data_IF_349057307051
#
_entry.id   IF_349057307051
#
_cell.length_a   1.000
_cell.length_b   1.000
_cell.length_c   1.000
_cell.angle_alpha   90.00
_cell.angle_beta   90.00
_cell.angle_gamma   90.00
#
_symmetry.space_group_name_H-M   'P 1'
#
loop_
_entity.id
_entity.type
_entity.pdbx_description
1 polymer ?
#
# COMPACT_ATOMS: atom_id res chain seq x y z
N UNK A 1 -44.41 17.20 -46.67
CA UNK A 1 -45.17 18.50 -45.67
C UNK A 1 -45.34 18.18 -44.64
N UNK A 2 -44.80 19.01 -43.99
CA UNK A 2 -44.93 19.05 -41.99
C UNK A 2 -43.78 18.01 -41.72
N UNK A 3 -42.24 18.56 -41.11
CA UNK A 3 -41.23 18.03 -40.79
C UNK A 3 -41.89 17.92 -39.26
N UNK A 4 -41.25 16.91 -38.65
CA UNK A 4 -41.36 16.44 -37.04
C UNK A 4 -39.61 16.44 -36.51
N UNK A 5 -40.04 17.93 -35.64
CA UNK A 5 -39.22 18.49 -35.07
C UNK A 5 -38.72 17.76 -33.21
N UNK A 6 -37.99 17.07 -33.44
CA UNK A 6 -38.10 16.49 -32.10
C UNK A 6 -37.15 17.37 -31.21
N UNK A 7 -36.99 17.18 -30.03
CA UNK A 7 -36.14 18.35 -28.91
C UNK A 7 -35.24 17.75 -28.90
N UNK A 8 -34.18 18.24 -28.52
CA UNK A 8 -32.91 17.76 -27.70
C UNK A 8 -32.93 17.39 -26.40
N UNK A 9 -32.49 16.56 -25.76
CA UNK A 9 -32.40 16.38 -24.20
C UNK A 9 -31.10 18.03 -23.87
N UNK A 10 -32.10 18.12 -22.74
CA UNK A 10 -30.57 19.36 -22.06
C UNK A 10 -29.79 18.63 -21.58
N UNK A 11 -29.00 19.32 -21.24
CA UNK A 11 -27.64 19.86 -19.99
C UNK A 11 -27.12 18.45 -19.26
N UNK A 12 -26.52 17.90 -20.08
CA UNK A 12 -25.06 16.73 -19.08
C UNK A 12 -24.40 18.08 -17.66
N UNK A 13 -25.17 17.94 -16.85
CA UNK A 13 -24.60 18.59 -15.91
C UNK A 13 -22.71 17.58 -15.32
N UNK A 14 -22.43 18.59 -15.25
CA UNK A 14 -20.97 17.86 -14.83
C UNK A 14 -20.63 16.55 -13.44
N UNK A 15 -20.39 15.66 -14.13
CA UNK A 15 -19.78 14.55 -13.19
C UNK A 15 -18.56 15.23 -12.62
N UNK A 16 -18.28 15.57 -11.59
CA UNK A 16 -17.03 16.03 -11.13
C UNK A 16 -16.47 14.53 -10.19
N UNK A 17 -15.92 14.18 -11.11
CA UNK A 17 -15.12 13.38 -10.37
C UNK A 17 -13.96 13.78 -9.29
N UNK A 18 -14.60 13.30 -7.90
CA UNK A 18 -13.59 13.99 -6.82
C UNK A 18 -12.07 12.66 -6.97
N UNK A 19 -11.30 13.32 -7.90
CA UNK A 19 -10.01 12.57 -7.67
C UNK A 19 -10.13 12.84 -6.49
N UNK A 20 -9.31 12.03 -5.40
CA UNK A 20 -7.97 12.37 -4.81
C UNK A 20 -7.34 13.32 -4.68
N UNK A 21 -7.15 14.81 -4.47
CA UNK A 21 -6.26 15.89 -4.39
C UNK A 21 -4.93 15.48 -4.14
N UNK A 22 -3.80 15.50 -5.07
CA UNK A 22 -2.39 15.50 -4.81
C UNK A 22 -2.18 16.13 -3.68
N UNK A 23 -2.09 15.31 -2.72
CA UNK A 23 -1.65 16.02 -1.55
C UNK A 23 0.10 16.83 -1.66
N UNK A 24 -0.31 18.04 -1.89
CA UNK A 24 0.64 18.96 -2.06
C UNK A 24 0.69 20.53 -2.85
N UNK A 25 -0.34 21.17 -2.12
CA UNK A 25 -0.04 22.78 -2.37
C UNK A 25 -0.27 23.36 -1.61
N UNK A 26 0.43 23.97 -0.61
CA UNK A 26 0.33 25.01 0.13
C UNK A 26 1.78 25.64 -0.29
N UNK A 27 1.20 26.51 -0.69
CA UNK A 27 2.37 28.10 -0.60
C UNK A 27 2.48 28.56 0.57
N UNK A 28 3.51 28.56 0.74
CA UNK A 28 4.38 29.86 2.19
C UNK A 28 4.41 29.49 3.55
N UNK A 29 5.81 28.77 3.37
CA UNK A 29 6.74 29.17 4.21
C UNK A 29 7.92 28.25 3.67
N UNK A 30 8.90 29.55 3.56
CA UNK A 30 10.75 29.15 3.55
C UNK A 30 11.52 28.58 4.65
N UNK A 31 10.96 27.83 5.21
CA UNK A 31 12.03 27.24 6.41
C UNK A 31 12.19 25.69 5.86
N UNK A 32 12.96 25.47 4.93
CA UNK A 32 13.02 24.25 4.88
C UNK A 32 13.45 23.22 6.31
N UNK A 33 12.56 22.57 7.10
CA UNK A 33 13.55 21.88 8.17
C UNK A 33 14.73 20.97 8.15
N UNK A 34 16.03 20.75 8.40
CA UNK A 34 16.30 19.93 8.10
C UNK A 34 16.29 18.64 7.69
N UNK A 35 16.96 18.20 6.62
CA UNK A 35 16.39 16.92 6.18
C UNK A 35 17.16 15.63 7.63
N UNK A 36 16.02 14.60 7.96
CA UNK A 36 16.27 13.88 9.06
C UNK A 36 17.40 12.90 8.21
N UNK A 37 18.95 12.51 8.65
CA UNK A 37 20.21 11.82 7.97
C UNK A 37 19.74 10.64 7.90
N UNK A 38 19.41 10.19 6.74
CA UNK A 38 19.70 8.85 5.70
C UNK A 38 19.80 7.53 6.62
N UNK A 39 18.95 7.05 7.29
CA UNK A 39 19.12 5.44 8.17
C UNK A 39 20.85 5.17 7.34
N UNK A 40 22.07 5.09 8.45
CA UNK A 40 23.33 4.66 7.82
C UNK A 40 22.68 3.32 7.01
N UNK A 41 23.55 3.42 5.92
CA UNK A 41 23.72 2.09 5.55
C UNK A 41 24.60 0.78 6.35
N UNK A 42 23.57 -0.07 6.68
CA UNK A 42 24.10 -0.97 7.51
C UNK A 42 24.98 -2.11 6.39
N UNK A 43 26.08 -1.47 6.11
CA UNK A 43 26.91 -2.06 5.45
C UNK A 43 28.03 -3.58 6.01
N UNK A 44 27.50 -4.22 6.03
CA UNK A 44 28.16 -5.05 6.49
C UNK A 44 27.52 -6.69 6.16
N UNK A 45 28.51 -7.17 5.32
CA UNK A 45 28.25 -8.52 4.51
C UNK A 45 27.98 -8.79 3.21
N UNK A 46 27.69 -10.09 2.53
CA UNK A 46 27.64 -10.49 1.17
C UNK A 46 26.09 -8.96 1.07
N UNK A 47 25.67 -8.71 0.14
CA UNK A 47 24.51 -7.89 -0.28
C UNK A 47 23.22 -8.59 -0.91
N UNK A 48 23.44 -9.81 -0.98
CA UNK A 48 22.70 -11.25 -1.03
C UNK A 48 22.17 -11.71 -0.07
N UNK A 49 22.68 -11.80 1.04
CA UNK A 49 22.09 -12.07 2.71
C UNK A 49 21.13 -11.40 3.52
N UNK A 50 20.25 -11.85 3.46
CA UNK A 50 19.09 -10.92 4.48
C UNK A 50 19.30 -11.01 5.42
N UNK A 51 18.87 -9.83 6.36
CA UNK A 51 19.17 -9.19 7.23
C UNK A 51 18.06 -9.23 8.27
N UNK A 52 18.08 -11.07 8.67
CA UNK A 52 16.53 -11.68 9.73
C UNK A 52 16.99 -10.94 11.19
N UNK A 53 15.85 -10.43 11.80
CA UNK A 53 16.40 -9.96 13.06
C UNK A 53 15.59 -11.03 13.90
N UNK A 54 15.59 -12.04 14.68
CA UNK A 54 14.96 -12.66 15.13
C UNK A 54 13.79 -11.92 16.10
N UNK A 55 14.24 -11.76 17.25
CA UNK A 55 13.01 -10.19 17.73
C UNK A 55 11.85 -9.53 17.16
N UNK A 56 11.86 -9.14 15.72
CA UNK A 56 11.03 -9.24 14.31
C UNK A 56 9.91 -10.14 14.10
N UNK A 57 10.29 -11.61 14.63
CA UNK A 57 9.77 -12.55 13.91
C UNK A 57 8.93 -12.96 14.85
N UNK A 58 8.70 -12.58 16.28
CA UNK A 58 7.97 -13.19 16.99
C UNK A 58 6.34 -12.69 16.78
N UNK A 59 5.47 -13.29 18.21
CA UNK A 59 4.22 -12.83 17.61
C UNK A 59 4.24 -11.30 18.98
N UNK A 60 3.08 -10.43 17.72
CA UNK A 60 2.97 -9.15 18.22
C UNK A 60 1.88 -8.78 18.06
N UNK A 61 1.30 -7.83 19.52
CA UNK A 61 0.07 -7.38 19.85
C UNK A 61 -0.46 -6.12 19.29
N UNK A 62 -0.89 -5.10 18.66
CA UNK A 62 -1.18 -3.95 18.43
C UNK A 62 -2.68 -3.54 18.72
N UNK A 63 -2.78 -2.06 18.75
CA UNK A 63 -4.15 -1.31 18.11
C UNK A 63 -3.61 -0.60 17.60
N UNK A 64 -4.36 -1.05 16.42
CA UNK A 64 -4.30 -0.36 15.19
C UNK A 64 -5.35 1.07 14.63
N UNK A 65 -4.86 2.72 15.09
CA UNK A 65 -5.97 3.43 14.47
C UNK A 65 -5.31 4.17 13.47
N UNK A 66 -6.50 4.38 12.42
CA UNK A 66 -6.54 5.22 10.95
C UNK A 66 -8.03 6.51 11.25
N UNK A 67 -7.49 7.57 11.19
CA UNK A 67 -8.56 8.32 10.98
C UNK A 67 -8.19 9.27 9.89
N UNK A 68 -9.12 9.00 8.99
CA UNK A 68 -9.58 10.22 7.98
C UNK A 68 -10.43 11.30 7.82
N UNK A 69 -9.98 12.50 7.60
CA UNK A 69 -10.79 13.57 7.69
C UNK A 69 -10.71 14.23 6.44
N UNK A 70 -12.28 14.87 5.70
CA UNK A 70 -12.19 15.75 4.61
C UNK A 70 -12.72 17.11 5.02
N UNK A 71 -12.39 17.76 4.87
CA UNK A 71 -12.91 19.35 4.87
C UNK A 71 -13.37 19.68 3.82
N UNK A 72 -14.48 20.12 3.44
CA UNK A 72 -15.21 21.05 2.41
C UNK A 72 -15.20 22.51 2.11
N UNK A 73 -14.94 23.57 1.49
CA UNK A 73 -15.38 24.81 1.51
C UNK A 73 -16.52 25.04 1.86
N UNK A 74 -17.76 24.24 1.04
CA UNK A 74 -19.08 24.12 0.92
C UNK A 74 -19.73 22.95 1.40
N UNK A 75 -21.09 23.35 1.32
CA UNK A 75 -21.71 21.60 1.98
C UNK A 75 -21.71 20.95 1.03
N UNK A 76 -21.56 19.70 1.18
CA UNK A 76 -21.61 18.54 0.74
C UNK A 76 -22.85 17.91 0.63
N UNK A 77 -23.43 17.54 0.57
CA UNK A 77 -25.39 16.86 0.49
C UNK A 77 -25.60 15.29 0.16
N UNK A 78 -24.41 14.63 -0.79
CA UNK A 78 -24.42 13.35 -0.19
C UNK A 78 -22.76 13.21 -0.74
N UNK A 79 -22.69 12.32 0.56
CA UNK A 79 -21.43 11.23 0.29
C UNK A 79 -21.58 9.82 -0.02
N UNK A 80 -20.87 9.41 -1.37
CA UNK A 80 -20.79 7.70 -1.44
C UNK A 80 -19.32 7.32 -1.04
N UNK A 81 -18.90 6.27 0.08
CA UNK A 81 -17.72 5.58 -0.14
C UNK A 81 -17.46 4.27 -0.11
N UNK A 82 -16.42 4.09 -0.68
CA UNK A 82 -15.97 2.85 -0.16
C UNK A 82 -14.51 2.96 0.24
N UNK A 83 -14.51 2.14 1.86
CA UNK A 83 -13.47 1.71 2.70
C UNK A 83 -12.87 1.11 2.85
N UNK A 84 -11.39 0.48 2.33
CA UNK A 84 -10.88 -0.78 2.30
C UNK A 84 -9.65 -0.49 3.62
N UNK A 85 -10.07 -0.54 4.68
CA UNK A 85 -9.51 -0.20 6.03
C UNK A 85 -9.31 -1.36 7.11
N UNK A 86 -9.96 -2.58 6.58
CA UNK A 86 -10.16 -3.47 7.92
C UNK A 86 -9.00 -4.84 7.14
N UNK A 87 -8.47 -4.61 8.15
CA UNK A 87 -7.28 -5.61 7.83
C UNK A 87 -7.83 -7.07 7.50
N UNK A 88 -7.17 -7.61 6.59
CA UNK A 88 -7.53 -9.09 6.39
C UNK A 88 -6.73 -10.30 7.65
N UNK A 89 -7.70 -11.20 7.76
CA UNK A 89 -7.23 -12.46 8.10
C UNK A 89 -6.26 -13.43 7.38
N UNK A 90 -5.23 -13.91 7.84
CA UNK A 90 -4.21 -14.44 7.20
C UNK A 90 -3.27 -15.32 8.38
N UNK A 91 -3.02 -16.15 7.63
CA UNK A 91 -1.31 -17.10 8.40
C UNK A 91 -1.12 -16.74 9.82
N UNK A 92 -0.75 -15.38 9.20
CA UNK A 92 0.38 -14.46 9.67
C UNK A 92 -0.06 -13.55 10.59
N UNK A 93 -1.61 -13.33 10.58
CA UNK A 93 -2.11 -12.27 11.19
C UNK A 93 -3.91 -12.65 11.65
N UNK A 94 -3.87 -12.37 12.65
CA UNK A 94 -5.32 -12.58 13.26
C UNK A 94 -6.17 -11.53 14.06
N UNK A 95 -6.97 -10.87 13.12
CA UNK A 95 -7.91 -9.62 13.56
C UNK A 95 -8.79 -10.01 14.57
N UNK A 96 -8.67 -8.86 15.99
CA UNK A 96 -9.32 -9.58 17.47
C UNK A 96 -10.22 -8.91 16.95
N UNK A 97 -10.30 -7.60 16.93
CA UNK A 97 -11.63 -6.66 16.91
C UNK A 97 -11.16 -5.62 16.10
N UNK A 98 -12.43 -5.34 15.39
CA UNK A 98 -12.61 -4.05 14.38
C UNK A 98 -13.37 -3.34 14.63
N UNK A 99 -13.84 -1.77 14.13
CA UNK A 99 -14.62 -0.79 14.28
C UNK A 99 -14.46 -0.24 13.00
N UNK A 100 -15.44 0.43 12.43
CA UNK A 100 -15.42 1.61 11.38
C UNK A 100 -16.91 2.85 11.97
N UNK A 101 -16.36 3.88 11.94
CA UNK A 101 -17.15 4.45 12.73
C UNK A 101 -17.04 5.75 12.21
N UNK A 102 -17.89 6.28 10.45
CA UNK A 102 -18.43 6.92 9.97
C UNK A 102 -19.29 8.83 10.60
N UNK A 103 -18.54 9.85 10.49
CA UNK A 103 -19.21 11.04 10.74
C UNK A 103 -19.25 12.04 9.63
N UNK A 104 -20.82 12.59 9.32
CA UNK A 104 -22.39 12.43 10.07
C UNK A 104 -22.48 10.48 9.55
N UNK A 105 -23.29 10.29 10.62
CA UNK A 105 -23.63 9.32 10.19
C UNK A 105 -24.23 8.30 9.24
N UNK A 106 -23.59 7.80 8.78
CA UNK A 106 -24.31 7.07 7.62
C UNK A 106 -25.44 6.17 7.33
N UNK A 107 -26.15 6.75 6.19
CA UNK A 107 -27.75 6.07 6.04
C UNK A 107 -27.27 4.62 5.55
N UNK A 108 -26.43 4.22 5.08
CA UNK A 108 -26.07 3.21 4.56
C UNK A 108 -24.67 2.63 4.87
N UNK A 109 -24.33 1.67 5.51
CA UNK A 109 -23.41 1.13 5.97
C UNK A 109 -22.67 -0.36 5.67
N UNK A 110 -22.25 -1.01 4.74
CA UNK A 110 -22.69 -2.08 4.39
C UNK A 110 -20.80 -2.82 4.22
N UNK A 111 -21.04 -4.14 4.63
CA UNK A 111 -19.26 -4.74 4.49
C UNK A 111 -19.71 -5.64 2.73
N UNK A 112 -18.93 -6.00 2.72
CA UNK A 112 -18.69 -7.04 1.34
C UNK A 112 -16.77 -7.55 1.10
N UNK A 113 -16.82 -8.78 0.58
CA UNK A 113 -15.49 -9.04 -0.01
C UNK A 113 -15.08 -8.83 -1.08
N UNK A 114 -14.36 -8.18 -1.72
CA UNK A 114 -14.16 -8.08 -3.14
C UNK A 114 -13.22 -9.15 -3.76
N UNK A 115 -13.00 -8.85 -4.97
CA UNK A 115 -12.76 -10.24 -6.03
C UNK A 115 -10.70 -10.79 -5.27
N UNK A 116 -10.18 -9.99 -4.28
CA UNK A 116 -8.88 -10.54 -4.32
C UNK A 116 -9.42 -10.76 -2.68
N UNK A 117 -10.63 -10.92 -2.22
CA UNK A 117 -10.70 -11.52 -0.44
C UNK A 117 -10.38 -10.17 0.22
N UNK A 118 -10.60 -9.13 -0.26
CA UNK A 118 -10.27 -7.47 0.93
C UNK A 118 -11.69 -7.53 1.02
N UNK A 119 -11.73 -6.65 2.63
CA UNK A 119 -12.51 -6.65 3.13
C UNK A 119 -12.96 -4.70 2.76
N UNK A 120 -14.21 -4.90 2.19
CA UNK A 120 -14.77 -3.52 2.06
C UNK A 120 -16.18 -3.10 2.54
N UNK A 121 -15.79 -1.68 2.90
CA UNK A 121 -17.18 -1.30 3.57
C UNK A 121 -17.21 -0.58 2.84
N UNK A 122 -18.71 -0.40 2.19
CA UNK A 122 -19.70 0.97 1.14
C UNK A 122 -20.67 1.74 2.55
N UNK A 123 -20.22 2.97 2.60
CA UNK A 123 -21.03 4.09 3.12
C UNK A 123 -21.66 5.01 1.93
N UNK A 124 -22.99 5.18 2.03
CA UNK A 124 -23.60 6.16 2.07
C UNK A 124 -24.17 7.73 3.36
N UNK A 125 -23.66 8.51 3.16
CA UNK A 125 -23.76 9.68 3.96
C UNK A 125 -24.59 11.09 3.34
N UNK A 126 -26.27 11.12 3.37
CA UNK A 126 -26.88 12.15 2.63
C UNK A 126 -27.21 13.59 3.76
N UNK A 127 -26.75 13.24 5.14
CA UNK A 127 -26.94 14.73 5.43
C UNK A 127 -25.90 15.57 5.26
N UNK A 128 -26.37 16.99 5.08
CA UNK A 128 -25.65 17.96 4.28
C UNK A 128 -24.61 18.03 5.22
N UNK A 129 -23.02 17.89 5.16
CA UNK A 129 -21.84 18.39 5.90
C UNK A 129 -20.84 19.23 5.34
N UNK A 130 -19.78 19.62 5.84
CA UNK A 130 -18.45 19.86 5.38
C UNK A 130 -17.72 19.10 6.31
N UNK A 131 -18.32 18.14 6.89
CA UNK A 131 -16.94 17.77 6.94
C UNK A 131 -17.03 16.03 7.34
N UNK A 132 -16.21 15.30 6.80
CA UNK A 132 -16.75 14.20 6.17
C UNK A 132 -15.17 12.94 7.22
N UNK A 133 -16.11 12.16 8.27
CA UNK A 133 -14.51 11.76 9.44
C UNK A 133 -15.12 9.92 9.00
N UNK A 134 -13.88 9.64 9.14
CA UNK A 134 -13.65 8.34 8.92
C UNK A 134 -12.61 7.54 9.62
N UNK A 135 -13.22 6.85 10.77
CA UNK A 135 -12.03 6.62 11.89
C UNK A 135 -11.98 4.75 11.96
N UNK A 136 -11.61 4.51 12.18
CA UNK A 136 -11.02 2.96 12.55
C UNK A 136 -10.22 2.43 13.53
N UNK A 137 -10.66 1.43 14.19
CA UNK A 137 -9.62 0.97 15.31
C UNK A 137 -9.68 -0.35 15.07
N UNK A 138 -8.69 -1.36 15.09
CA UNK A 138 -8.55 -2.67 15.66
C UNK A 138 -7.61 -3.07 16.51
N UNK A 139 -7.84 -4.21 16.42
CA UNK A 139 -7.17 -4.94 17.97
C UNK A 139 -6.33 -6.37 16.79
N UNK A 140 -4.85 -6.24 16.99
CA UNK A 140 -4.46 -7.11 15.71
C UNK A 140 -3.57 -8.20 16.51
N UNK A 141 -3.59 -9.49 16.40
CA UNK A 141 -2.11 -10.25 16.27
C UNK A 141 -1.56 -10.83 15.01
N UNK A 142 -0.39 -10.44 15.59
CA UNK A 142 0.87 -10.62 13.99
C UNK A 142 1.89 -11.75 14.92
N UNK A 143 2.44 -12.80 13.77
CA UNK A 143 3.18 -13.25 13.75
C UNK A 143 3.72 -14.15 12.29
N UNK A 144 4.63 -13.16 11.79
CA UNK A 144 5.68 -13.48 10.50
C UNK A 144 6.65 -14.36 10.62
N UNK A 145 6.52 -15.35 10.54
CA UNK A 145 8.16 -16.09 10.14
C UNK A 145 9.07 -16.05 9.13
N UNK A 146 10.22 -16.13 9.54
CA UNK A 146 11.45 -15.28 9.04
C UNK A 146 10.85 -16.05 7.28
N UNK A 147 11.67 -15.98 6.33
CA UNK A 147 11.28 -16.65 5.02
C UNK A 147 12.53 -17.90 4.97
N UNK A 148 11.90 -18.65 4.69
CA UNK A 148 12.71 -20.27 4.22
C UNK A 148 13.70 -19.94 2.90
N UNK A 149 15.07 -19.26 3.66
CA UNK A 149 15.81 -18.84 2.52
C UNK A 149 16.45 -20.63 1.78
N UNK A 150 16.56 -21.61 1.91
CA UNK A 150 16.65 -22.81 1.48
C UNK A 150 15.88 -23.38 0.48
N UNK A 151 14.78 -23.29 1.23
CA UNK A 151 13.42 -23.81 0.15
C UNK A 151 13.22 -22.75 -0.79
N UNK A 152 13.60 -21.44 -0.64
CA UNK A 152 13.51 -20.43 -1.94
C UNK A 152 14.55 -20.85 -2.84
N UNK A 153 16.00 -21.03 -2.47
CA UNK A 153 16.84 -21.01 -3.27
C UNK A 153 17.07 -22.46 -4.27
N UNK A 154 16.40 -23.23 -3.68
CA UNK A 154 16.13 -24.84 -4.38
C UNK A 154 15.65 -24.39 -5.91
N UNK A 155 15.00 -23.17 -5.74
CA UNK A 155 14.31 -22.88 -7.26
C UNK A 155 15.28 -21.80 -7.26
N UNK A 156 15.42 -21.48 -9.48
CA UNK A 156 16.21 -20.47 -10.10
C UNK A 156 15.12 -19.65 -10.36
N UNK A 157 15.34 -18.48 -10.47
CA UNK A 157 13.92 -17.67 -11.14
C UNK A 157 13.36 -17.71 -12.43
N UNK A 158 14.79 -19.33 -13.56
CA UNK A 158 13.87 -19.33 -14.60
C UNK A 158 12.44 -20.84 -14.37
N UNK A 159 12.77 -21.70 -13.24
CA UNK A 159 11.98 -22.77 -12.95
C UNK A 159 10.89 -22.40 -12.31
N UNK A 160 10.96 -20.88 -11.41
CA UNK A 160 9.52 -20.59 -10.65
C UNK A 160 8.51 -20.01 -11.58
N UNK A 161 9.13 -19.22 -12.79
CA UNK A 161 8.49 -18.89 -13.64
C UNK A 161 8.01 -19.63 -14.72
N UNK A 162 8.78 -20.68 -14.90
CA UNK A 162 8.35 -22.15 -15.71
C UNK A 162 6.72 -22.91 -15.21
N UNK A 163 7.15 -23.54 -13.95
CA UNK A 163 6.00 -23.45 -12.71
C UNK A 163 4.59 -22.87 -12.78
N UNK A 164 4.92 -21.87 -12.76
CA UNK A 164 3.67 -20.55 -12.59
C UNK A 164 3.22 -21.06 -14.56
N UNK A 165 3.99 -20.75 -15.31
CA UNK A 165 3.61 -20.43 -16.75
C UNK A 165 2.71 -22.37 -17.18
N UNK A 166 3.11 -23.33 -16.48
CA UNK A 166 3.05 -25.10 -16.80
C UNK A 166 1.31 -25.09 -15.86
N UNK A 167 1.16 -24.23 -14.64
CA UNK A 167 0.32 -23.94 -14.19
C UNK A 167 0.00 -25.55 -13.13
N UNK A 168 0.27 -26.54 -13.15
CA UNK A 168 -0.31 -27.77 -13.20
C UNK A 168 -0.37 -27.78 -11.44
N UNK A 169 -0.10 -27.13 -10.63
CA UNK A 169 0.28 -27.43 -9.22
C UNK A 169 -0.16 -25.57 -8.24
N UNK A 170 -0.57 -24.92 -9.30
CA UNK A 170 -0.93 -22.88 -8.56
C UNK A 170 -2.50 -23.33 -9.05
N UNK A 171 -2.79 -21.86 -8.60
CA UNK A 171 -4.81 -21.24 -8.87
C UNK A 171 -4.14 -20.38 -9.91
N UNK A 172 -4.02 -21.60 -11.12
CA UNK A 172 -4.16 -20.35 -12.72
C UNK A 172 -4.86 -18.63 -12.80
N UNK A 173 -6.00 -18.95 -12.35
CA UNK A 173 -6.57 -17.01 -12.13
C UNK A 173 -6.32 -16.56 -11.66
N UNK A 174 -5.68 -17.29 -9.95
CA UNK A 174 -5.05 -16.18 -9.23
C UNK A 174 -3.40 -15.79 -9.53
N UNK A 175 -2.60 -16.92 -9.86
CA UNK A 175 -1.85 -16.94 -10.72
C UNK A 175 -1.75 -15.41 -12.18
N UNK A 176 -2.40 -16.06 -13.02
CA UNK A 176 -2.51 -14.86 -14.05
C UNK A 176 -3.10 -13.41 -13.61
N UNK A 177 -4.15 -13.07 -12.71
CA UNK A 177 -4.19 -11.71 -12.19
C UNK A 177 -3.12 -10.89 -12.02
N UNK A 178 -2.03 -11.59 -11.39
CA UNK A 178 -1.02 -11.05 -10.89
C UNK A 178 0.68 -11.11 -11.66
N UNK A 179 0.39 -11.44 -12.38
CA UNK A 179 1.55 -11.53 -13.97
C UNK A 179 1.18 -10.75 -15.09
N UNK A 180 -0.32 -10.21 -15.33
CA UNK A 180 -0.93 -9.55 -15.92
C UNK A 180 -0.40 -7.87 -15.87
N UNK A 181 0.28 -6.93 -16.52
CA UNK A 181 0.15 -5.83 -16.28
C UNK A 181 -1.30 -5.13 -15.80
N UNK A 182 -1.22 -3.87 -14.85
CA UNK A 182 -2.32 -3.11 -14.80
C UNK A 182 -2.22 -1.65 -14.29
N UNK A 183 -2.98 -0.82 -14.51
CA UNK A 183 -2.79 0.22 -14.58
C UNK A 183 -2.18 1.31 -13.95
N UNK A 184 -1.18 0.94 -12.82
CA UNK A 184 0.19 1.22 -11.89
C UNK A 184 1.04 0.68 -12.33
N UNK A 185 0.88 -0.51 -12.57
CA UNK A 185 1.87 -1.65 -13.03
C UNK A 185 1.74 -2.12 -14.41
N UNK A 186 3.18 -1.21 -15.52
CA UNK A 186 2.94 -1.33 -16.62
C UNK A 186 4.67 -2.34 -16.61
N UNK A 187 4.48 -3.08 -17.84
CA UNK A 187 5.84 -4.33 -18.54
C UNK A 187 6.41 -3.45 -19.43
N UNK A 188 6.60 -2.24 -19.40
CA UNK A 188 7.46 -1.41 -20.02
C UNK A 188 8.86 -1.70 -20.37
N UNK A 189 9.40 -1.52 -21.62
CA UNK A 189 10.64 -2.03 -22.21
C UNK A 189 11.98 -1.57 -20.99
N UNK A 190 11.70 -0.64 -20.75
CA UNK A 190 12.70 -0.01 -19.03
C UNK A 190 12.30 -0.92 -17.91
N UNK A 191 11.60 -1.20 -17.82
CA UNK A 191 10.82 -2.14 -16.48
C UNK A 191 12.09 -3.29 -16.92
N UNK A 192 11.76 -4.29 -17.81
CA UNK A 192 12.14 -4.98 -18.54
C UNK A 192 13.60 -5.50 -18.47
N UNK A 193 14.22 -4.35 -19.20
CA UNK A 193 15.93 -3.95 -18.95
C UNK A 193 15.66 -3.97 -17.56
N UNK A 194 15.46 -3.06 -16.35
CA UNK A 194 15.95 -2.93 -15.30
C UNK A 194 15.60 -4.19 -14.36
N UNK A 195 14.92 -5.24 -14.71
CA UNK A 195 14.46 -6.39 -14.28
C UNK A 195 15.12 -7.49 -14.56
N UNK A 196 15.82 -7.70 -16.01
CA UNK A 196 16.90 -8.60 -16.15
C UNK A 196 18.24 -8.23 -15.33
N UNK A 197 18.70 -7.62 -15.24
CA UNK A 197 19.77 -7.15 -14.23
C UNK A 197 19.93 -7.71 -12.84
N UNK A 198 18.76 -7.63 -12.42
CA UNK A 198 18.09 -7.68 -10.95
C UNK A 198 18.06 -9.37 -10.89
N UNK A 199 17.05 -9.98 -11.83
CA UNK A 199 16.44 -10.95 -11.78
C UNK A 199 16.94 -11.84 -12.84
N UNK A 200 17.99 -12.37 -13.22
CA UNK A 200 18.92 -13.59 -14.19
C UNK A 200 17.64 -14.26 -14.04
N UNK A 201 17.71 -15.31 -15.16
CA UNK A 201 17.02 -16.60 -15.15
C UNK A 201 17.64 -17.40 -14.14
N UNK A 202 19.12 -17.94 -14.05
CA UNK A 202 19.59 -18.79 -13.61
C UNK A 202 20.09 -18.19 -12.15
N UNK A 203 19.72 -17.22 -11.41
CA UNK A 203 19.93 -16.65 -9.71
C UNK A 203 19.20 -17.54 -9.45
N UNK A 204 19.50 -17.87 -8.05
CA UNK A 204 18.56 -18.79 -7.14
C UNK A 204 17.32 -17.48 -6.87
N UNK A 205 15.78 -18.09 -6.71
CA UNK A 205 14.77 -17.05 -6.50
C UNK A 205 14.68 -16.65 -5.37
N UNK A 206 15.16 -17.17 -3.79
CA UNK A 206 15.35 -16.53 -2.80
C UNK A 206 16.48 -15.09 -2.88
N UNK A 207 17.73 -15.51 -3.37
CA UNK A 207 18.44 -14.38 -3.72
C UNK A 207 18.30 -13.15 -4.27
N UNK A 208 17.36 -13.49 -5.66
CA UNK A 208 16.60 -12.49 -6.45
C UNK A 208 15.81 -11.57 -6.07
N UNK A 209 14.81 -12.75 -4.75
CA UNK A 209 13.71 -11.57 -3.99
C UNK A 209 14.84 -10.48 -2.95
N UNK A 210 15.88 -11.20 -2.46
CA UNK A 210 17.06 -10.11 -1.88
C UNK A 210 17.72 -8.69 -2.53
N UNK A 211 18.02 -9.25 -4.02
CA UNK A 211 18.67 -8.71 -4.75
C UNK A 211 17.19 -7.41 -5.50
N UNK A 212 16.47 -7.83 -5.48
CA UNK A 212 15.37 -7.02 -5.96
C UNK A 212 14.62 -5.78 -5.05
N UNK A 213 14.55 -6.07 -3.45
CA UNK A 213 14.34 -5.02 -2.44
C UNK A 213 15.64 -4.29 -2.37
N UNK A 214 16.91 -5.03 -2.45
CA UNK A 214 17.69 -4.37 -1.94
C UNK A 214 18.46 -3.06 -3.29
N UNK A 215 18.28 -3.94 -4.49
CA UNK A 215 18.51 -2.95 -5.56
C UNK A 215 17.88 -1.70 -5.46
N UNK A 216 16.32 -1.58 -5.78
CA UNK A 216 15.61 -0.71 -5.39
C UNK A 216 15.46 0.31 -4.15
N UNK A 217 15.82 -0.34 -3.09
CA UNK A 217 16.49 0.51 -1.86
C UNK A 217 17.80 0.91 -2.31
N UNK A 218 18.58 0.30 -2.68
CA UNK A 218 19.54 1.71 -3.14
C UNK A 218 19.66 2.36 -4.28
N UNK A 219 19.27 1.81 -5.66
CA UNK A 219 19.17 3.13 -6.37
C UNK A 219 18.15 4.10 -6.48
N UNK A 220 17.12 4.24 -5.84
CA UNK A 220 15.56 5.14 -5.41
C UNK A 220 16.20 6.06 -4.25
N UNK A 221 16.07 6.85 -4.39
CA UNK A 221 15.97 8.10 -3.02
C UNK A 221 14.18 7.91 -2.73
N UNK A 222 13.95 7.68 -1.26
CA UNK A 222 12.48 7.99 -1.21
C UNK A 222 12.29 9.66 -0.39
N UNK A 223 11.60 10.28 -1.36
CA UNK A 223 10.92 11.60 -1.69
C UNK A 223 9.40 11.88 -1.76
N UNK A 224 9.03 12.44 -0.55
CA UNK A 224 7.53 12.86 -0.60
C UNK A 224 7.45 13.80 -1.76
N UNK A 225 6.66 13.76 -2.43
CA UNK A 225 5.97 15.02 -3.23
C UNK A 225 6.81 15.01 -4.88
N UNK A 226 7.69 14.16 -4.93
CA UNK A 226 8.38 14.21 -6.18
C UNK A 226 7.60 13.54 -7.32
N UNK A 227 6.09 12.32 -6.45
CA UNK A 227 5.97 11.44 -7.98
C UNK A 227 4.26 12.05 -7.33
N UNK A 228 3.23 11.11 -8.48
CA UNK A 228 1.68 11.52 -8.18
C UNK A 228 0.91 9.76 -8.04
N UNK A 229 0.18 9.33 -8.10
CA UNK A 229 -0.05 8.41 -8.20
C UNK A 229 -0.24 7.81 -9.89
N UNK A 230 -0.20 9.00 -10.53
CA UNK A 230 -0.25 9.05 -11.82
C UNK A 230 1.13 8.34 -12.51
N UNK A 231 1.93 8.69 -11.92
CA UNK A 231 3.88 8.31 -12.25
C UNK A 231 4.04 7.35 -12.38
N UNK A 232 4.44 7.27 -14.36
CA UNK A 232 4.61 5.87 -14.39
C UNK A 232 5.82 4.79 -13.59
N UNK A 233 6.42 3.97 -14.32
CA UNK A 233 7.42 3.06 -13.74
C UNK A 233 8.69 3.49 -14.73
N UNK A 234 8.44 4.10 -16.19
CA UNK A 234 9.60 4.56 -17.11
C UNK A 234 9.86 6.05 -16.15
N UNK A 235 8.91 6.63 -15.97
CA UNK A 235 9.13 7.81 -15.26
C UNK A 235 9.92 8.17 -14.10
N UNK A 236 9.49 6.95 -13.16
CA UNK A 236 10.05 6.47 -11.79
C UNK A 236 11.43 5.94 -12.03
N UNK A 237 11.83 5.26 -13.08
CA UNK A 237 13.18 4.59 -13.49
C UNK A 237 13.58 5.95 -14.06
N UNK A 238 13.03 6.82 -14.24
CA UNK A 238 14.23 8.20 -15.02
C UNK A 238 14.78 9.13 -13.54
N UNK A 239 13.59 8.99 -12.83
CA UNK A 239 13.77 10.25 -12.01
C UNK A 239 14.52 9.79 -10.50
N UNK A 240 14.56 8.18 -10.49
CA UNK A 240 14.91 7.95 -9.56
C UNK A 240 14.41 8.37 -7.78
N UNK A 241 13.86 8.80 -7.94
CA UNK A 241 12.83 9.26 -6.37
C UNK A 241 11.64 8.99 -6.53
N UNK A 242 10.78 8.55 -5.34
CA UNK A 242 9.47 7.84 -5.26
C UNK A 242 9.24 7.70 -3.19
N UNK A 243 8.13 6.91 -3.62
CA UNK A 243 7.44 6.71 -2.12
C UNK A 243 7.18 5.27 -2.30
N UNK A 244 6.75 4.73 -1.30
CA UNK A 244 6.26 3.10 -0.64
C UNK A 244 5.81 2.96 -1.86
N UNK A 245 4.95 3.41 -2.36
CA UNK A 245 3.83 3.23 -3.24
C UNK A 245 4.38 2.71 -4.81
N UNK A 246 5.40 3.42 -5.26
CA UNK A 246 6.00 3.78 -6.38
C UNK A 246 7.11 2.10 -6.46
N UNK A 247 7.62 2.60 -5.11
CA UNK A 247 9.16 1.41 -5.10
C UNK A 247 8.19 -0.06 -5.05
N UNK A 248 7.30 -0.67 -4.51
CA UNK A 248 5.42 -1.41 -4.29
C UNK A 248 5.60 -1.41 -6.20
N UNK A 249 4.92 -0.56 -6.25
CA UNK A 249 4.81 -0.98 -7.90
C UNK A 249 5.79 -1.76 -8.76
N UNK A 250 7.17 -1.32 -9.15
CA UNK A 250 8.49 -1.49 -9.53
C UNK A 250 8.50 -2.70 -8.95
N UNK A 251 8.42 -2.98 -8.11
CA UNK A 251 9.05 -4.69 -8.06
C UNK A 251 8.16 -5.50 -7.87
N UNK A 252 6.59 -4.93 -8.34
CA UNK A 252 5.38 -6.10 -8.74
C UNK A 252 5.89 -5.92 -10.54
N UNK A 253 6.27 -4.50 -11.06
CA UNK A 253 6.11 -4.88 -12.10
C UNK A 253 7.73 -5.91 -13.06
N UNK A 254 8.61 -5.86 -12.01
CA UNK A 254 9.89 -6.16 -12.51
C UNK A 254 9.90 -8.22 -12.02
N UNK A 255 9.08 -8.51 -11.03
CA UNK A 255 8.54 -9.62 -10.88
C UNK A 255 7.56 -10.42 -12.10
N UNK A 256 6.75 -10.01 -12.63
CA UNK A 256 5.89 -10.08 -13.53
C UNK A 256 6.52 -9.90 -14.87
N UNK A 257 8.09 -8.96 -14.92
CA UNK A 257 8.74 -9.27 -16.26
C UNK A 257 9.14 -10.55 -16.51
N UNK A 258 9.77 -11.03 -15.44
CA UNK A 258 10.38 -12.45 -15.78
C UNK A 258 9.31 -13.37 -15.20
N UNK A 259 8.02 -13.01 -15.73
CA UNK A 259 6.86 -14.06 -14.95
C UNK A 259 6.63 -14.68 -14.34
N UNK A 260 6.84 -14.25 -13.28
CA UNK A 260 7.15 -14.21 -11.20
C UNK A 260 5.62 -13.51 -11.57
N UNK A 261 4.19 -13.86 -10.58
CA UNK A 261 3.03 -13.36 -9.69
C UNK A 261 3.72 -11.94 -8.95
N UNK A 262 3.65 -11.21 -9.09
CA UNK A 262 3.64 -10.05 -8.10
C UNK A 262 2.63 -9.32 -7.59
N UNK A 263 2.22 -9.23 -6.12
CA UNK A 263 1.24 -8.41 -5.64
C UNK A 263 1.68 -7.14 -4.71
N UNK A 264 0.67 -6.44 -5.34
CA UNK A 264 1.05 -5.23 -4.41
C UNK A 264 0.22 -5.10 -2.95
N UNK A 265 0.90 -4.89 -2.00
CA UNK A 265 0.23 -5.04 -0.77
C UNK A 265 0.00 -3.56 -0.10
N UNK A 266 -1.37 -3.26 0.51
CA UNK A 266 -1.63 -2.18 1.41
C UNK A 266 -1.42 -2.78 2.61
N UNK A 267 -0.34 -1.77 3.36
CA UNK A 267 -0.91 -1.57 4.91
C UNK A 267 -0.51 -0.68 5.70
N UNK A 268 -0.27 -1.47 6.84
CA UNK A 268 0.45 -0.47 8.12
C UNK A 268 1.97 -1.23 8.40
N UNK A 269 2.55 -0.27 8.91
CA UNK A 269 4.00 -0.72 9.60
C UNK A 269 4.27 0.13 11.25
N UNK A 270 4.75 -0.90 12.09
CA UNK A 270 5.04 -0.20 13.40
C UNK A 270 6.72 0.43 13.28
N UNK A 271 6.37 1.82 12.91
CA UNK A 271 7.83 2.73 13.16
C UNK A 271 7.82 3.24 14.36
N UNK A 272 9.43 3.31 14.76
CA UNK A 272 10.06 4.28 15.82
C UNK A 272 10.44 5.41 15.66
N UNK A 273 10.00 6.16 16.30
CA UNK A 273 10.63 7.61 16.21
C UNK A 273 12.46 7.28 16.51
N UNK A 274 12.96 8.79 16.21
CA UNK A 274 14.22 8.64 15.98
C UNK A 274 14.17 8.52 17.55
N UNK A 275 15.86 7.92 18.37
CA UNK A 275 16.25 7.50 19.80
C UNK A 275 16.08 9.26 20.21
N UNK A 276 15.66 9.02 21.28
CA UNK A 276 15.41 10.77 22.05
C UNK A 276 14.39 11.31 21.77
N UNK A 277 13.43 10.82 20.84
CA UNK A 277 12.35 11.87 20.33
C UNK A 277 11.01 10.43 20.85
N UNK A 278 10.02 11.73 20.81
CA UNK A 278 8.54 11.09 21.31
C UNK A 278 7.75 10.95 19.82
N UNK A 279 7.36 9.84 20.32
CA UNK A 279 6.44 9.11 18.53
C UNK A 279 4.80 10.31 19.05
N UNK A 280 4.58 11.13 17.60
CA UNK A 280 3.68 12.08 18.00
C UNK A 280 2.52 10.71 17.79
N UNK A 281 1.26 11.41 18.18
CA UNK A 281 0.01 10.78 17.89
C UNK A 281 -0.56 10.78 16.38
N UNK A 282 -0.76 10.12 15.63
CA UNK A 282 -0.92 9.95 14.01
C UNK A 282 0.32 10.12 13.41
N UNK A 283 1.54 9.76 13.81
CA UNK A 283 2.39 9.95 12.67
C UNK A 283 2.66 8.86 12.07
N UNK A 284 2.43 7.56 12.42
CA UNK A 284 2.95 6.72 11.63
C UNK A 284 1.66 6.90 9.90
N UNK A 285 2.55 6.06 8.94
CA UNK A 285 1.32 6.54 7.55
C UNK A 285 1.04 5.16 7.12
N UNK A 286 0.53 4.88 6.43
CA UNK A 286 -0.36 4.09 5.37
C UNK A 286 0.83 3.44 4.99
N UNK A 287 1.07 2.56 4.55
CA UNK A 287 2.56 1.57 3.90
C UNK A 287 2.15 0.41 2.85
N UNK A 288 3.00 0.62 1.75
CA UNK A 288 3.08 0.03 0.94
C UNK A 288 4.17 -0.83 0.50
N UNK A 289 3.50 -2.52 -0.24
CA UNK A 289 5.07 -3.28 -0.50
C UNK A 289 4.87 -4.39 -1.38
N UNK A 290 5.71 -5.09 -1.34
CA UNK A 290 4.86 -6.16 -2.86
C UNK A 290 4.86 -7.92 -1.91
N UNK A 291 4.05 -8.40 -2.97
CA UNK A 291 4.49 -9.99 -2.36
C UNK A 291 4.69 -10.88 -4.21
N UNK A 292 5.80 -11.64 -3.79
CA UNK A 292 5.97 -12.64 -5.10
C UNK A 292 5.48 -14.04 -4.62
N UNK A 293 5.13 -14.56 -5.50
CA UNK A 293 4.65 -16.04 -5.46
C UNK A 293 5.52 -16.64 -5.39
N UNK A 294 5.70 -18.14 -4.30
CA UNK A 294 6.55 -19.19 -4.41
C UNK A 294 6.26 -20.28 -5.22
N UNK A 295 6.75 -20.74 -5.93
CA UNK A 295 6.75 -22.51 -6.16
C UNK A 295 5.95 -22.92 -6.11
N UNK A 296 5.24 -23.18 -4.68
CA UNK A 296 4.35 -24.17 -4.39
C UNK A 296 2.85 -23.19 -3.82
N UNK A 297 2.88 -21.64 -4.35
CA UNK A 297 1.60 -21.12 -4.78
C UNK A 297 1.74 -20.33 -3.30
N UNK A 298 2.59 -20.54 -2.38
CA UNK A 298 2.38 -19.36 -1.46
C UNK A 298 3.12 -17.71 -1.83
N UNK A 299 2.92 -17.01 -0.77
CA UNK A 299 3.42 -15.73 -0.92
C UNK A 299 4.41 -15.43 0.31
N UNK A 300 5.60 -14.31 -0.30
CA UNK A 300 6.75 -13.89 0.17
C UNK A 300 6.77 -12.33 0.15
N UNK A 301 6.56 -12.09 0.97
CA UNK A 301 6.40 -10.42 1.10
C UNK A 301 7.52 -9.79 1.32
N UNK A 302 7.96 -8.84 0.67
CA UNK A 302 9.37 -8.01 0.51
C UNK A 302 9.02 -6.41 0.20
N UNK A 303 9.81 -5.74 1.41
CA UNK A 303 9.82 -4.41 1.67
C UNK A 303 10.58 -3.51 0.64
N UNK A 304 10.53 -3.11 -0.25
CA UNK A 304 11.70 -2.05 -0.94
C UNK A 304 12.13 -1.04 -0.59
N UNK A 305 11.39 -0.28 0.61
CA UNK A 305 11.58 0.75 1.11
C UNK A 305 12.31 0.80 2.15
N UNK A 306 12.29 -0.61 3.17
CA UNK A 306 12.51 -0.65 4.04
C UNK A 306 14.22 -1.46 3.94
N UNK A 307 14.56 -2.48 2.15
CA UNK A 307 15.35 -3.27 2.58
C UNK A 307 15.60 -4.50 3.57
N UNK A 308 14.01 -5.17 3.68
CA UNK A 308 13.61 -6.17 4.09
C UNK A 308 12.46 -7.28 3.44
N UNK A 309 12.85 -8.69 4.38
CA UNK A 309 11.10 -8.94 3.84
C UNK A 309 10.21 -8.58 5.32
N UNK A 310 9.23 -8.52 5.03
CA UNK A 310 8.22 -8.26 5.73
C UNK A 310 8.54 -9.34 7.01
N UNK A 311 7.62 -8.67 8.05
CA UNK A 311 7.86 -9.63 9.53
C UNK A 311 6.79 -8.85 10.71
N UNK A 312 6.80 -9.24 11.57
CA UNK A 312 5.68 -9.33 12.87
C UNK A 312 5.33 -7.70 12.84
N UNK A 313 6.28 -6.89 12.29
CA UNK A 313 5.57 -5.03 12.43
C UNK A 313 4.73 -4.84 11.82
N UNK A 314 5.04 -5.88 10.02
CA UNK A 314 3.76 -5.42 9.25
C UNK A 314 2.28 -5.78 9.65
N UNK A 315 1.36 -5.19 8.91
CA UNK A 315 -0.05 -5.43 9.05
C UNK A 315 -0.73 -5.00 7.77
N UNK A 316 -1.36 -6.30 7.41
CA UNK A 316 -2.12 -6.43 5.84
C UNK A 316 -3.41 -5.84 5.78
N UNK A 317 -3.88 -4.98 5.12
CA UNK A 317 -5.42 -4.36 4.85
C UNK A 317 -5.82 -5.16 4.08
N UNK A 318 -5.19 -5.24 2.78
CA UNK A 318 -5.26 -5.72 1.28
C UNK A 318 -4.21 -5.92 0.53
N UNK A 319 -4.77 -6.38 -0.49
CA UNK A 319 -3.64 -6.57 -1.94
C UNK A 319 -4.56 -6.83 -3.16
N UNK A 320 -3.65 -6.40 -3.73
CA UNK A 320 -4.60 -6.18 -5.14
C UNK A 320 -3.24 -6.49 -6.78
N UNK A 321 -4.12 -5.61 -7.67
CA UNK A 321 -2.64 -5.92 -8.83
C UNK A 321 -1.78 -4.54 -8.76
N UNK A 322 -2.21 -3.80 -8.14
CA UNK A 322 -1.96 -2.07 -7.99
C UNK A 322 -2.23 -1.27 -6.76
N UNK A 323 -2.28 -0.26 -6.28
CA UNK A 323 -2.80 0.71 -5.61
C UNK A 323 -4.39 1.00 -5.57
N UNK A 324 -4.51 1.04 -6.60
CA UNK A 324 -5.79 1.08 -7.26
C UNK A 324 -7.19 0.06 -6.76
N UNK A 325 -6.52 -0.80 -6.46
CA UNK A 325 -7.56 -2.16 -6.01
C UNK A 325 -7.99 -2.19 -4.72
N UNK A 326 -7.01 -1.71 -3.70
CA UNK A 326 -6.50 -1.49 -2.00
C UNK A 326 -6.65 -0.07 -1.79
N UNK A 327 -7.07 1.22 -2.27
CA UNK A 327 -7.18 2.44 -1.92
C UNK A 327 -7.65 2.44 -0.70
N UNK A 328 -7.13 2.57 0.73
CA UNK A 328 -7.76 2.74 1.74
C UNK A 328 -9.47 3.52 1.32
N UNK A 329 -9.34 5.19 1.30
CA UNK A 329 -10.28 5.53 0.77
C UNK A 329 -11.06 5.62 -0.76
N UNK A 330 -12.10 5.33 -1.12
CA UNK A 330 -12.28 5.97 -2.47
C UNK A 330 -13.74 6.81 -2.39
N UNK A 331 -14.54 7.97 -2.62
CA UNK A 331 -15.43 8.57 -3.13
C UNK A 331 -15.92 8.86 -3.84
N UNK A 332 -17.24 9.33 -4.04
CA UNK A 332 -17.90 10.19 -4.71
C UNK A 332 -18.66 11.50 -4.30
N UNK A 333 -18.70 12.73 -4.01
CA UNK A 333 -19.36 13.95 -3.39
C UNK A 333 -20.28 14.46 -4.35
N UNK A 334 -21.23 15.06 -3.74
CA UNK A 334 -22.15 15.84 -4.55
C UNK A 334 -22.76 17.05 -3.78
N UNK A 335 -22.17 18.32 -4.21
CA UNK A 335 -22.25 19.68 -3.63
C UNK A 335 -22.16 20.94 -4.34
N UNK A 336 -22.55 21.99 -4.13
CA UNK A 336 -22.14 23.38 -4.95
C UNK A 336 -20.94 23.76 -5.37
N UNK A 337 -20.17 22.65 -5.10
CA UNK A 337 -18.65 22.80 -6.04
C UNK A 337 -17.80 23.16 -4.14
N UNK A 338 -16.57 23.51 -4.69
CA UNK A 338 -15.54 24.16 -3.66
C UNK A 338 -14.08 23.16 -3.65
N UNK A 339 -13.99 23.99 -3.26
CA UNK A 339 -11.72 23.09 -2.50
C UNK A 339 -12.16 21.80 -1.55
N UNK A 340 -11.59 21.18 -1.40
CA UNK A 340 -11.67 20.24 -0.42
C UNK A 340 -9.86 19.82 0.05
N UNK A 341 -9.96 19.62 1.71
CA UNK A 341 -8.64 19.43 2.25
C UNK A 341 -8.51 17.59 3.00
N UNK A 342 -7.59 17.17 2.57
CA UNK A 342 -7.43 16.14 3.06
C UNK A 342 -6.77 15.86 4.31
N UNK A 343 -6.80 15.18 5.49
CA UNK A 343 -6.07 14.81 7.03
C UNK A 343 -5.81 13.55 7.06
N UNK A 344 -4.96 12.74 6.45
CA UNK A 344 -4.72 11.26 7.25
C UNK A 344 -3.92 11.51 8.53
N UNK A 345 -4.16 9.99 9.85
CA UNK A 345 -3.37 10.14 10.89
C UNK A 345 -3.78 8.57 10.69
N UNK A 346 -2.18 7.82 11.11
CA UNK A 346 -2.47 6.79 11.86
C UNK A 346 -1.60 6.64 13.15
N UNK A 347 -2.20 5.43 13.44
CA UNK A 347 -1.17 5.32 14.85
C UNK A 347 -1.04 3.58 14.97
N UNK A 348 0.35 3.05 15.01
CA UNK A 348 0.70 1.51 15.16
C UNK A 348 0.83 1.71 16.58
N UNK A 349 0.05 1.22 17.56
CA UNK A 349 0.50 1.05 18.79
C UNK A 349 0.58 -0.76 19.51
N UNK A 350 1.90 -0.93 20.05
CA UNK A 350 2.30 -2.56 20.10
C UNK A 350 1.79 -2.45 21.86
N UNK A 351 0.91 -2.92 22.02
CA UNK A 351 0.21 -3.74 22.95
C UNK A 351 1.52 -4.21 23.96
N UNK A 352 2.30 -4.77 23.84
CA UNK A 352 3.00 -5.89 24.58
C UNK A 352 4.17 -4.92 26.01
N UNK A 353 3.44 -3.66 26.07
CA UNK A 353 3.95 -2.61 27.05
C UNK A 353 5.61 -2.12 25.92
N UNK A 354 6.04 -2.22 24.80
CA UNK A 354 7.31 -1.72 24.13
C UNK A 354 6.52 -0.30 23.55
N UNK A 355 5.25 0.08 23.92
CA UNK A 355 4.91 1.62 23.29
C UNK A 355 6.03 2.52 24.13
N UNK A 356 6.43 3.55 23.28
CA UNK A 356 7.62 4.92 23.43
C UNK A 356 6.70 5.78 24.00
N UNK A 357 4.81 5.47 24.16
CA UNK A 357 4.32 6.39 24.65
C UNK A 357 4.12 6.24 25.84
N UNK A 358 4.37 5.03 26.50
CA UNK A 358 4.17 5.15 27.87
C UNK A 358 4.70 5.49 28.71
N UNK A 359 5.44 6.38 28.60
CA UNK A 359 6.31 7.37 29.36
C UNK A 359 6.03 8.56 29.77
N UNK A 360 5.16 9.02 28.62
CA UNK A 360 4.68 10.57 28.67
C UNK A 360 3.67 10.77 29.65
N UNK A 361 3.14 11.08 30.83
CA UNK A 361 2.46 11.94 31.48
C UNK A 361 0.87 12.29 30.83
N UNK A 362 0.03 12.15 30.81
CA UNK A 362 -1.04 12.98 30.53
C UNK A 362 -1.49 14.51 30.23
N UNK A 363 -1.42 14.95 29.24
CA UNK A 363 -1.49 16.60 29.88
C UNK A 363 -2.95 17.37 30.26
#
# INVERSE_FOLDING_TARGET
MSADEQPRPADEQARTDATVPDEQRTTGDTSVPARPPAPEPVVTGDPLVPVIKPEHHTLRQYEVRHRTTYTYEEYVTDSFGRALLRPRQTDQQRVVEHTVEISPEPHILTEHVDHFGNHSSFYEVRTPHTVLDVHKRSLMEIEWPPPDMDRLNAWTVAEVAELVAAGDQLDRAEAAQYLLPSQLVEIAPEVIAYSAGILPPDRPFGEGLVALYSDIYRDFTYAKGTTSVKTTLPELLAQREGVCQDFAHLAAGCLRAVGIPGRYVSGYIETRPPAGEVKLAGSDASHAWVAAMTPEGDWVDLDPTNNHFADSRYIVTGWGRDFRDVSPLKGVIFGEGGGSSLKVGVDVIPLDGSDPRADVPPK
#
